data_IF_025820171285
#
_entry.id   IF_025820171285
#
_cell.length_a   1.000
_cell.length_b   1.000
_cell.length_c   1.000
_cell.angle_alpha   90.00
_cell.angle_beta   90.00
_cell.angle_gamma   90.00
#
_symmetry.space_group_name_H-M   'P 1'
#
loop_
_entity.id
_entity.type
_entity.pdbx_description
1 polymer ?
#
# COMPACT_ATOMS: atom_id res chain seq x y z
N UNK A 1 20.21 9.95 0.02
CA UNK A 1 20.67 8.93 0.36
C UNK A 1 21.99 9.49 1.77
N UNK A 2 21.95 9.02 2.20
CA UNK A 2 22.75 9.24 3.64
C UNK A 2 24.20 8.86 4.32
N UNK A 3 24.91 9.30 5.14
CA UNK A 3 25.53 8.40 5.91
C UNK A 3 25.83 6.92 5.48
N UNK A 4 27.37 6.49 5.51
CA UNK A 4 27.57 4.96 4.86
C UNK A 4 27.71 4.06 6.37
N UNK A 5 28.09 4.98 7.27
CA UNK A 5 28.43 4.43 8.78
C UNK A 5 27.41 4.16 9.35
N UNK A 6 25.62 4.47 8.62
CA UNK A 6 24.85 4.43 9.85
C UNK A 6 24.07 3.19 8.87
N UNK A 7 24.55 2.82 7.93
CA UNK A 7 23.82 1.72 7.02
C UNK A 7 23.83 0.52 7.68
N UNK A 8 22.85 0.41 8.30
CA UNK A 8 22.50 -1.41 8.93
C UNK A 8 21.84 -2.25 7.91
N UNK A 9 22.03 -3.57 7.97
CA UNK A 9 21.39 -4.38 6.76
C UNK A 9 19.83 -5.02 7.37
N UNK A 10 19.86 -5.31 8.94
CA UNK A 10 18.90 -5.43 9.60
C UNK A 10 17.71 -4.44 9.23
N UNK A 11 17.81 -3.26 9.00
CA UNK A 11 16.99 -2.18 8.93
C UNK A 11 16.27 -2.21 7.88
N UNK A 12 16.82 -2.84 6.71
CA UNK A 12 15.80 -3.31 5.59
C UNK A 12 14.74 -3.81 5.88
N UNK A 13 13.55 -3.22 4.84
CA UNK A 13 12.30 -3.61 4.91
C UNK A 13 12.02 -4.90 4.16
N UNK A 14 11.30 -6.14 5.20
CA UNK A 14 11.12 -7.20 5.06
C UNK A 14 10.01 -7.24 3.92
N UNK A 15 10.41 -7.79 2.75
CA UNK A 15 9.39 -8.36 1.64
C UNK A 15 9.73 -9.76 1.59
N UNK A 16 10.05 -10.88 2.42
CA UNK A 16 10.44 -11.76 2.08
C UNK A 16 9.51 -12.73 1.20
N UNK A 17 8.00 -11.92 0.93
CA UNK A 17 7.47 -13.06 0.18
C UNK A 17 7.35 -13.20 -1.30
N UNK A 18 8.74 -12.26 -1.87
CA UNK A 18 8.69 -12.08 -2.95
C UNK A 18 10.06 -13.79 -3.14
N UNK A 19 10.58 -14.01 -2.29
CA UNK A 19 11.60 -15.22 -2.18
C UNK A 19 10.79 -16.57 -1.20
N UNK A 20 9.81 -16.71 -0.44
CA UNK A 20 9.77 -17.45 -0.04
C UNK A 20 8.96 -18.12 -1.00
N UNK A 21 9.41 -19.86 -0.23
CA UNK A 21 8.88 -21.30 -1.41
C UNK A 21 7.21 -21.16 -1.72
N UNK A 22 6.72 -20.74 -0.78
CA UNK A 22 5.00 -21.05 -0.71
C UNK A 22 4.25 -19.95 -1.59
N UNK A 23 5.23 -19.13 -1.67
CA UNK A 23 4.36 -17.69 -2.41
C UNK A 23 4.84 -17.60 -4.15
N UNK A 24 4.06 -16.38 -4.65
CA UNK A 24 4.10 -16.71 -6.65
C UNK A 24 4.38 -15.20 -6.13
N UNK A 25 5.20 -14.71 -6.56
CA UNK A 25 5.26 -12.93 -6.75
C UNK A 25 5.51 -12.69 -8.07
N UNK A 26 5.88 -11.40 -8.47
CA UNK A 26 6.02 -10.79 -9.84
C UNK A 26 6.32 -8.94 -9.35
N UNK A 27 6.98 -8.27 -9.71
CA UNK A 27 7.06 -7.07 -9.97
C UNK A 27 7.70 -6.33 -11.19
N UNK A 28 7.13 -5.07 -11.07
CA UNK A 28 7.94 -4.05 -11.92
C UNK A 28 8.49 -3.11 -11.59
N UNK A 29 8.52 -2.24 -12.45
CA UNK A 29 9.64 -0.16 -12.18
C UNK A 29 8.59 0.34 -13.01
N UNK A 30 7.41 1.74 -12.30
CA UNK A 30 6.78 2.15 -13.04
C UNK A 30 7.56 3.77 -12.57
N UNK A 31 7.10 4.48 -13.13
CA UNK A 31 7.64 6.13 -12.80
C UNK A 31 6.60 6.91 -13.00
N UNK A 32 6.51 7.79 -12.20
CA UNK A 32 6.03 8.67 -11.67
C UNK A 32 6.39 10.07 -11.64
N UNK A 33 6.05 11.01 -12.33
CA UNK A 33 6.09 12.45 -12.41
C UNK A 33 5.09 13.18 -11.19
N UNK A 34 5.74 12.87 -10.14
CA UNK A 34 5.21 13.53 -8.61
C UNK A 34 6.41 13.60 -7.43
N UNK A 35 5.73 13.96 -6.16
CA UNK A 35 6.37 13.66 -4.90
C UNK A 35 5.99 12.90 -4.92
N UNK A 36 7.12 11.85 -4.04
CA UNK A 36 6.70 10.56 -3.88
C UNK A 36 6.38 9.91 -2.44
N UNK A 37 5.92 11.45 -1.80
CA UNK A 37 4.69 11.52 -0.87
C UNK A 37 3.35 11.24 -1.14
N UNK A 38 3.13 12.30 -2.48
CA UNK A 38 2.18 12.02 -2.82
C UNK A 38 1.47 10.48 -3.43
N UNK A 39 2.96 9.93 -3.52
CA UNK A 39 2.32 8.25 -3.96
C UNK A 39 2.17 7.55 -2.49
N UNK A 40 2.89 7.76 -1.07
CA UNK A 40 2.90 7.22 -0.23
C UNK A 40 1.45 7.60 0.57
N UNK A 41 1.25 8.82 0.38
CA UNK A 41 -0.76 8.87 0.24
C UNK A 41 -1.62 8.28 -0.25
N UNK A 42 -1.21 8.20 -1.37
CA UNK A 42 -2.51 7.98 -2.34
C UNK A 42 -2.72 6.41 -2.01
N UNK A 43 -1.30 5.44 -1.65
CA UNK A 43 -1.24 3.81 -1.23
C UNK A 43 -1.80 3.83 0.10
N UNK A 44 -2.27 4.86 1.51
CA UNK A 44 -2.68 4.76 1.97
C UNK A 44 -4.20 4.98 2.32
N UNK A 45 -4.46 5.59 1.22
CA UNK A 45 -5.83 5.83 1.28
C UNK A 45 -7.03 5.11 0.20
N UNK A 46 -7.55 4.34 0.55
CA UNK A 46 -8.51 3.81 -0.21
C UNK A 46 -10.13 4.29 -0.47
N UNK A 47 -10.39 5.44 0.23
CA UNK A 47 -11.28 6.18 -0.65
C UNK A 47 -11.70 6.47 -1.99
N UNK A 48 -10.87 6.56 -3.28
CA UNK A 48 -10.48 7.00 -4.15
C UNK A 48 -10.88 5.60 -5.04
N UNK A 49 -10.48 4.45 -4.37
CA UNK A 49 -10.87 3.12 -5.22
C UNK A 49 -12.24 3.01 -5.62
N UNK A 50 -12.73 3.44 -5.40
CA UNK A 50 -14.50 4.08 -6.02
C UNK A 50 -14.95 4.92 -6.75
N UNK A 51 -13.55 5.52 -7.13
CA UNK A 51 -14.04 6.45 -8.31
C UNK A 51 -12.63 6.41 -9.36
N UNK A 52 -11.46 5.86 -9.01
CA UNK A 52 -10.38 5.92 -10.04
C UNK A 52 -10.50 4.49 -10.56
N UNK A 53 -10.59 3.79 -9.40
CA UNK A 53 -10.55 1.92 -9.99
C UNK A 53 -11.88 1.29 -10.35
N UNK A 54 -13.01 2.04 -10.68
CA UNK A 54 -14.47 1.56 -10.62
C UNK A 54 -14.66 0.17 -11.44
N UNK A 55 -13.54 0.02 -12.44
CA UNK A 55 -13.84 -0.85 -13.47
C UNK A 55 -12.54 -2.15 -12.68
N UNK A 56 -11.90 -1.58 -12.55
CA UNK A 56 -10.57 -2.75 -11.87
C UNK A 56 -10.94 -3.46 -10.67
N UNK A 57 -10.67 -2.49 -9.48
CA UNK A 57 -10.86 -2.24 -8.00
C UNK A 57 -11.80 -2.07 -7.14
N UNK A 58 -12.78 -1.54 -7.74
CA UNK A 58 -13.50 -0.65 -6.92
C UNK A 58 -14.97 -1.82 -7.00
N UNK A 59 -15.49 -1.52 -5.60
CA UNK A 59 -16.63 -2.43 -4.88
C UNK A 59 -17.61 -1.74 -4.23
N UNK A 60 -18.41 -1.17 -4.61
CA UNK A 60 -19.40 0.02 -3.72
C UNK A 60 -19.37 -0.77 -1.91
N UNK A 61 -19.16 -1.76 -1.92
CA UNK A 61 -18.93 -2.54 -0.13
C UNK A 61 -18.12 -2.01 0.18
N UNK A 62 -16.51 -1.23 -0.39
CA UNK A 62 -16.20 -0.76 0.04
C UNK A 62 -15.69 0.59 0.34
N UNK A 63 -16.74 1.56 -0.10
CA UNK A 63 -17.05 2.56 -0.08
C UNK A 63 -17.70 3.01 1.36
N UNK A 64 -18.62 2.39 1.88
CA UNK A 64 -19.21 1.53 3.16
C UNK A 64 -18.59 1.72 4.43
N UNK A 65 -17.34 1.25 4.68
CA UNK A 65 -16.52 0.34 5.84
C UNK A 65 -15.74 1.31 6.33
N UNK A 66 -15.65 2.82 6.94
CA UNK A 66 -14.50 3.37 7.28
C UNK A 66 -13.08 2.77 8.03
N UNK A 67 -12.43 3.53 7.50
CA UNK A 67 -10.63 2.63 7.86
C UNK A 67 -10.34 2.93 9.04
N UNK A 68 -9.60 2.12 9.80
CA UNK A 68 -8.93 2.71 11.37
C UNK A 68 -7.97 2.67 11.19
N UNK A 69 -7.04 3.51 11.50
CA UNK A 69 -5.61 3.53 11.48
C UNK A 69 -5.01 3.60 12.55
N UNK A 70 -3.99 3.06 12.65
CA UNK A 70 -3.00 3.42 14.48
C UNK A 70 -1.22 3.46 14.09
N UNK A 71 -0.54 4.51 14.79
CA UNK A 71 0.62 4.89 14.88
C UNK A 71 1.54 4.24 15.83
N UNK A 72 2.36 3.43 15.80
CA UNK A 72 3.44 3.04 16.47
C UNK A 72 4.87 3.73 16.53
N UNK A 73 5.64 3.27 17.12
CA UNK A 73 6.86 4.55 16.99
C UNK A 73 7.26 4.81 15.82
N UNK A 74 7.45 3.81 14.54
CA UNK A 74 7.81 4.37 13.33
C UNK A 74 7.37 3.92 12.23
N UNK A 75 5.94 3.26 11.90
CA UNK A 75 5.21 2.61 11.56
C UNK A 75 3.76 3.63 11.44
N UNK A 76 3.28 3.52 10.18
CA UNK A 76 1.32 3.69 10.55
C UNK A 76 0.60 2.90 9.85
N UNK A 77 -0.28 2.15 10.57
CA UNK A 77 -1.27 1.07 9.92
C UNK A 77 -2.38 1.25 9.74
N UNK A 78 -3.45 1.14 8.71
CA UNK A 78 -4.31 1.38 7.93
C UNK A 78 -5.75 0.39 8.32
N UNK A 79 -6.03 -0.15 8.50
CA UNK A 79 -7.12 -1.31 8.64
C UNK A 79 -8.47 -1.16 8.34
N UNK A 80 -8.54 -2.10 7.24
CA UNK A 80 -10.08 -2.52 7.06
C UNK A 80 -10.66 -3.70 6.88
N UNK A 81 -11.57 -3.78 8.00
CA UNK A 81 -12.09 -5.65 7.46
C UNK A 81 -13.72 -5.33 7.15
N UNK A 82 -14.10 -5.78 5.93
CA UNK A 82 -15.58 -6.06 5.88
C UNK A 82 -16.13 -7.51 5.88
N UNK A 83 -16.81 -7.46 6.62
CA UNK A 83 -17.53 -8.60 7.16
C UNK A 83 -18.57 -9.48 6.71
N UNK A 84 -18.93 -11.06 6.84
CA UNK A 84 -20.36 -11.86 6.27
C UNK A 84 -20.46 -11.10 4.47
N UNK A 85 -19.75 -10.58 3.41
CA UNK A 85 -20.08 -9.95 2.20
C UNK A 85 -19.71 -10.39 1.39
N UNK A 86 -20.93 -10.42 0.46
CA UNK A 86 -20.45 -11.43 -1.24
C UNK A 86 -19.25 -11.04 -1.80
N UNK A 87 -18.56 -12.09 -2.44
CA UNK A 87 -17.12 -11.88 -2.73
C UNK A 87 -17.16 -10.99 -3.63
N UNK A 88 -16.17 -9.92 -3.97
CA UNK A 88 -15.86 -9.31 -5.25
C UNK A 88 -15.66 -10.22 -6.63
N UNK A 89 -15.76 -10.03 -7.82
CA UNK A 89 -16.13 -10.98 -8.77
C UNK A 89 -14.52 -11.66 -8.96
N UNK A 90 -13.36 -10.45 -8.91
CA UNK A 90 -11.82 -11.03 -9.05
C UNK A 90 -11.95 -12.42 -7.55
N UNK A 91 -12.45 -12.09 -6.95
CA UNK A 91 -12.25 -12.85 -5.60
C UNK A 91 -12.69 -14.72 -5.82
N UNK A 92 -14.17 -14.68 -6.45
CA UNK A 92 -14.46 -15.91 -7.35
C UNK A 92 -13.72 -16.37 -8.39
N UNK A 93 -13.79 -15.53 -9.19
CA UNK A 93 -12.10 -15.98 -10.09
C UNK A 93 -11.45 -16.56 -9.66
N UNK A 94 -10.47 -16.08 -8.95
CA UNK A 94 -9.12 -16.48 -8.47
C UNK A 94 -8.82 -16.94 -7.10
N UNK A 95 -9.92 -16.64 -6.03
CA UNK A 95 -10.10 -17.50 -4.95
C UNK A 95 -10.47 -18.90 -4.82
N UNK A 96 -11.71 -18.93 -5.86
CA UNK A 96 -12.35 -19.93 -5.70
C UNK A 96 -13.68 -20.16 -4.78
N UNK A 97 -13.72 -19.21 -4.53
CA UNK A 97 -15.18 -18.74 -3.90
C UNK A 97 -16.60 -18.55 -4.48
N UNK A 98 -17.69 -19.62 -4.39
CA UNK A 98 -18.65 -19.37 -4.93
C UNK A 98 -19.33 -18.25 -4.26
N UNK A 99 -20.13 -17.48 -5.73
CA UNK A 99 -20.56 -16.64 -5.96
C UNK A 99 -22.15 -15.67 -4.87
N UNK A 100 -22.58 -17.42 -4.32
CA UNK A 100 -23.39 -17.02 -3.03
C UNK A 100 -22.66 -17.37 -1.75
N UNK A 101 -21.60 -17.57 -1.96
CA UNK A 101 -20.55 -17.40 -0.54
C UNK A 101 -20.91 -16.46 0.10
N UNK A 102 -20.19 -16.22 1.49
CA UNK A 102 -20.27 -14.92 1.94
C UNK A 102 -18.74 -15.13 2.81
N UNK A 103 -18.16 -13.94 2.80
CA UNK A 103 -16.44 -14.15 2.87
C UNK A 103 -16.16 -12.76 3.80
N UNK A 104 -15.53 -13.07 5.07
CA UNK A 104 -14.27 -11.90 5.65
C UNK A 104 -13.36 -11.18 4.66
N UNK A 105 -13.45 -10.44 4.66
CA UNK A 105 -12.08 -9.37 3.56
C UNK A 105 -11.28 -8.46 4.65
N UNK A 106 -10.19 -8.67 4.64
CA UNK A 106 -8.96 -7.64 4.85
C UNK A 106 -8.54 -7.06 4.33
N UNK A 107 -7.80 -5.91 4.54
CA UNK A 107 -6.86 -4.87 4.04
C UNK A 107 -6.56 -4.30 5.40
N UNK A 108 -4.81 -4.51 5.31
CA UNK A 108 -3.72 -4.51 6.26
C UNK A 108 -2.41 -3.30 5.76
N UNK A 109 -2.57 -2.07 5.30
CA UNK A 109 -1.71 -1.46 4.74
C UNK A 109 -0.86 -0.72 6.01
N UNK A 110 0.27 -1.43 5.73
CA UNK A 110 1.37 -0.30 6.68
C UNK A 110 2.52 0.34 6.00
N UNK A 111 2.30 1.26 6.19
CA UNK A 111 3.81 2.38 5.97
C UNK A 111 5.27 2.42 6.97
N UNK A 112 5.96 1.89 6.19
CA UNK A 112 7.30 2.41 6.93
C UNK A 112 8.49 2.92 6.40
N UNK A 113 9.31 3.84 6.85
CA UNK A 113 9.63 4.69 6.72
C UNK A 113 11.38 4.32 5.82
N UNK A 114 11.70 4.91 4.56
CA UNK A 114 11.41 6.12 4.60
C UNK A 114 10.04 6.82 3.31
N UNK A 115 9.96 5.32 2.73
CA UNK A 115 8.63 5.84 1.93
C UNK A 115 8.56 4.02 1.34
N UNK A 116 8.34 2.91 2.12
CA UNK A 116 7.44 1.64 1.86
C UNK A 116 6.30 1.33 2.16
N UNK A 117 5.65 0.62 1.26
CA UNK A 117 4.56 0.55 1.88
C UNK A 117 4.24 -0.85 1.61
N UNK A 118 3.33 -1.79 2.34
CA UNK A 118 3.37 -3.23 2.48
C UNK A 118 1.69 -3.34 2.69
N UNK A 119 0.71 -3.66 1.60
CA UNK A 119 -0.86 -4.11 2.08
C UNK A 119 -1.03 -5.72 2.16
N UNK A 120 -1.32 -6.15 2.87
CA UNK A 120 -1.70 -7.16 3.44
C UNK A 120 -3.07 -7.44 2.76
N UNK A 121 -3.48 -7.93 2.16
CA UNK A 121 -5.20 -8.21 1.68
C UNK A 121 -5.55 -9.98 1.40
N UNK A 122 -6.86 -9.92 1.79
CA UNK A 122 -7.18 -11.06 1.55
C UNK A 122 -8.71 -11.22 1.80
N UNK A 123 -9.25 -12.37 1.87
CA UNK A 123 -10.61 -12.51 2.27
C UNK A 123 -10.60 -14.30 2.72
N UNK A 124 -11.42 -14.77 3.67
CA UNK A 124 -11.81 -15.89 3.70
C UNK A 124 -13.22 -16.03 4.19
N UNK A 125 -13.67 -17.29 4.24
CA UNK A 125 -15.18 -17.96 4.34
C UNK A 125 -15.84 -17.18 6.06
N UNK A 126 -16.63 -16.18 5.73
CA UNK A 126 -17.71 -15.59 7.02
C UNK A 126 -17.69 -16.30 8.10
N UNK A 127 -16.61 -15.85 9.17
CA UNK A 127 -17.02 -16.59 10.61
C UNK A 127 -15.82 -17.49 10.54
N UNK A 128 -15.38 -17.93 10.08
CA UNK A 128 -14.15 -18.63 9.81
C UNK A 128 -13.14 -18.47 10.95
N UNK A 129 -12.78 -17.31 11.82
CA UNK A 129 -12.70 -16.73 12.50
C UNK A 129 -11.01 -16.18 12.05
N UNK A 130 -10.93 -15.80 10.54
CA UNK A 130 -9.74 -14.91 10.00
C UNK A 130 -9.11 -13.65 11.08
N UNK A 131 -10.59 -13.06 11.11
CA UNK A 131 -10.06 -11.95 12.11
C UNK A 131 -9.43 -11.90 13.34
N UNK A 132 -9.61 -13.30 14.22
CA UNK A 132 -8.77 -14.00 15.07
C UNK A 132 -7.25 -14.52 14.77
N UNK A 133 -7.21 -14.68 12.96
CA UNK A 133 -5.68 -14.91 12.87
C UNK A 133 -6.07 -16.15 11.88
N UNK A 134 -7.07 -16.91 12.30
CA UNK A 134 -7.20 -18.47 11.26
C UNK A 134 -7.71 -17.90 9.71
N UNK A 135 -7.05 -17.57 9.06
CA UNK A 135 -6.84 -17.20 7.60
C UNK A 135 -6.85 -19.16 6.83
N UNK A 136 -7.20 -19.75 7.07
CA UNK A 136 -6.92 -20.98 6.04
C UNK A 136 -8.08 -21.64 5.41
N UNK A 137 -9.10 -20.61 5.68
CA UNK A 137 -10.11 -21.44 4.74
C UNK A 137 -10.48 -20.07 3.68
N UNK A 138 -9.16 -19.49 3.11
CA UNK A 138 -8.92 -18.20 2.31
C UNK A 138 -7.90 -18.40 1.47
N UNK A 139 -7.83 -16.99 0.93
CA UNK A 139 -6.24 -16.72 0.39
C UNK A 139 -5.77 -15.37 1.20
N UNK A 140 -4.27 -15.22 0.60
CA UNK A 140 -3.76 -13.73 0.85
C UNK A 140 -3.20 -13.58 -0.31
N UNK A 141 -2.85 -12.03 -0.06
CA UNK A 141 -2.21 -11.87 -1.00
C UNK A 141 -1.16 -10.19 -0.31
N UNK A 142 0.31 -10.02 -1.13
CA UNK A 142 0.79 -8.70 -0.41
C UNK A 142 1.14 -8.09 -1.58
N UNK A 143 0.78 -6.87 -1.85
CA UNK A 143 1.44 -5.72 -2.14
C UNK A 143 2.35 -4.96 -1.64
N UNK A 144 3.24 -4.73 -2.58
CA UNK A 144 4.93 -4.76 -2.02
C UNK A 144 5.31 -3.54 -2.73
N UNK A 145 5.56 -1.96 -1.58
CA UNK A 145 5.80 -0.88 -2.72
C UNK A 145 7.08 -0.64 -2.09
N UNK A 146 8.06 -0.20 -2.73
CA UNK A 146 9.22 0.37 -2.65
C UNK A 146 9.56 1.89 -3.53
N UNK A 147 9.24 3.00 -2.90
CA UNK A 147 9.09 4.55 -3.41
C UNK A 147 10.37 4.72 -3.02
N UNK A 148 11.32 5.48 -4.44
CA UNK A 148 12.06 5.92 -4.20
C UNK A 148 12.29 7.29 -4.55
N UNK A 149 12.27 8.61 -4.32
CA UNK A 149 12.48 9.96 -4.84
C UNK A 149 13.50 10.08 -5.65
N UNK A 150 13.57 10.03 -7.36
CA UNK A 150 14.57 10.88 -8.06
C UNK A 150 14.96 12.00 -8.26
N UNK A 151 13.76 13.28 -7.97
CA UNK A 151 14.00 14.39 -7.47
C UNK A 151 12.55 14.93 -6.48
N UNK A 152 12.83 16.00 -6.65
CA UNK A 152 11.28 16.69 -5.54
C UNK A 152 10.14 16.43 -5.86
N UNK A 153 10.01 16.26 -7.34
CA UNK A 153 8.90 15.59 -8.05
C UNK A 153 8.73 14.89 -9.44
N UNK A 154 10.03 13.88 -8.86
CA UNK A 154 9.73 12.79 -9.56
C UNK A 154 10.46 11.76 -9.11
N UNK A 155 9.91 10.28 -8.59
CA UNK A 155 9.50 9.11 -8.85
C UNK A 155 9.92 7.97 -9.21
N UNK A 156 10.67 7.11 -8.53
CA UNK A 156 10.93 5.42 -9.19
C UNK A 156 10.32 4.65 -8.15
N UNK A 157 8.99 4.39 -8.94
CA UNK A 157 8.13 3.73 -8.02
C UNK A 157 8.49 2.04 -8.07
N UNK A 158 8.85 1.10 -7.63
CA UNK A 158 9.19 -0.51 -7.48
C UNK A 158 8.17 -1.10 -6.69
N UNK A 159 7.15 -2.02 -7.48
CA UNK A 159 6.07 -2.67 -6.83
C UNK A 159 5.97 -4.34 -7.01
N UNK A 160 6.00 -5.31 -6.00
CA UNK A 160 5.28 -6.06 -6.51
C UNK A 160 4.36 -6.71 -5.91
N UNK A 161 3.37 -7.70 -6.68
CA UNK A 161 2.48 -8.48 -6.00
C UNK A 161 2.80 -9.83 -6.35
N UNK A 162 2.53 -10.44 -4.86
CA UNK A 162 2.43 -11.59 -4.09
C UNK A 162 1.37 -12.27 -3.73
N UNK A 163 1.31 -13.73 -4.03
CA UNK A 163 0.25 -14.40 -3.41
C UNK A 163 0.30 -15.92 -2.90
N UNK A 164 -0.01 -16.75 -2.12
CA UNK A 164 0.06 -17.85 -1.60
C UNK A 164 -1.00 -18.74 -1.81
N UNK A 165 -1.99 -18.62 -2.77
CA UNK A 165 -2.86 -19.36 -3.24
C UNK A 165 -2.92 -19.85 -4.66
N UNK A 166 -2.96 -20.95 -5.34
CA UNK A 166 -3.15 -21.50 -6.26
C UNK A 166 -1.65 -21.39 -7.54
N UNK A 167 -0.55 -21.87 -6.67
CA UNK A 167 1.14 -21.27 -6.82
C UNK A 167 1.44 -22.06 -8.05
N UNK A 168 0.59 -23.22 -8.64
CA UNK A 168 1.10 -24.04 -9.30
C UNK A 168 0.56 -23.62 -10.72
N UNK A 169 -0.21 -22.46 -10.54
CA UNK A 169 -1.10 -21.86 -11.91
C UNK A 169 0.01 -20.48 -12.04
N UNK A 170 0.86 -20.71 -12.99
CA UNK A 170 1.19 -19.05 -13.48
C UNK A 170 0.58 -18.12 -13.58
N UNK A 171 -0.39 -18.15 -14.91
CA UNK A 171 -1.52 -17.33 -14.83
C UNK A 171 -2.09 -16.83 -14.15
N UNK A 172 -2.14 -17.07 -12.67
CA UNK A 172 -2.70 -16.17 -11.41
C UNK A 172 -2.04 -15.26 -11.13
N UNK A 173 -0.58 -15.39 -11.12
CA UNK A 173 0.31 -14.59 -11.17
C UNK A 173 0.60 -13.60 -11.82
N UNK A 174 0.04 -13.41 -12.58
CA UNK A 174 0.14 -12.69 -14.38
C UNK A 174 -0.87 -12.02 -14.30
N UNK A 175 -2.22 -12.89 -13.93
CA UNK A 175 -3.77 -12.18 -14.01
C UNK A 175 -3.70 -10.91 -12.56
N UNK A 176 -2.87 -11.52 -11.35
CA UNK A 176 -2.96 -10.71 -10.43
C UNK A 176 -2.03 -9.47 -10.87
N UNK A 177 -0.84 -9.36 -11.44
CA UNK A 177 -0.42 -8.76 -11.49
C UNK A 177 -0.47 -7.39 -12.77
N UNK A 178 -1.62 -7.65 -14.05
CA UNK A 178 -1.95 -6.99 -14.67
C UNK A 178 -2.85 -6.13 -14.45
N UNK A 179 -3.56 -7.00 -13.61
CA UNK A 179 -4.85 -5.86 -12.36
C UNK A 179 -4.59 -4.91 -11.74
N UNK A 180 -3.16 -4.99 -11.19
CA UNK A 180 -3.08 -4.14 -10.22
C UNK A 180 -2.22 -3.01 -11.07
N UNK A 181 -0.97 -3.34 -11.88
CA UNK A 181 -0.89 -2.58 -12.94
C UNK A 181 -1.70 -1.30 -14.06
N UNK A 182 -2.63 -2.16 -14.29
CA UNK A 182 -3.66 -1.22 -14.78
C UNK A 182 -4.07 -0.14 -13.48
N UNK A 183 -4.81 -0.45 -11.97
CA UNK A 183 -5.07 0.49 -11.46
C UNK A 183 -3.79 1.60 -10.94
N UNK A 184 -2.24 0.85 -10.32
CA UNK A 184 -1.53 1.84 -10.71
C UNK A 184 -1.17 2.68 -11.70
N UNK A 185 -1.77 2.44 -12.96
CA UNK A 185 -1.38 3.62 -14.07
C UNK A 185 -2.40 4.66 -13.99
N UNK A 186 -3.49 4.36 -13.50
CA UNK A 186 -4.56 5.10 -13.33
C UNK A 186 -4.21 5.97 -12.51
N UNK A 187 -3.29 5.84 -10.90
CA UNK A 187 -2.92 6.43 -9.76
C UNK A 187 -1.74 7.48 -10.39
N UNK A 188 -1.05 6.87 -10.83
CA UNK A 188 0.22 7.60 -11.99
C UNK A 188 -0.29 9.15 -12.40
N UNK A 189 -1.03 8.99 -13.24
CA UNK A 189 -2.02 10.02 -14.31
C UNK A 189 -2.38 10.84 -13.42
N UNK A 190 -3.21 10.24 -12.56
CA UNK A 190 -4.05 11.79 -11.58
C UNK A 190 -2.86 12.61 -10.56
N UNK A 191 -2.36 11.28 -10.45
CA UNK A 191 -1.26 12.14 -9.26
C UNK A 191 -0.29 13.15 -9.94
N UNK A 192 0.20 12.43 -11.27
CA UNK A 192 0.77 13.44 -11.96
C UNK A 192 0.80 15.03 -12.33
N UNK A 193 -1.17 14.79 -12.40
CA UNK A 193 -1.99 15.74 -12.69
C UNK A 193 -2.68 16.95 -11.38
N UNK A 194 -2.36 15.95 -10.19
CA UNK A 194 -2.51 16.74 -8.67
C UNK A 194 -1.20 17.71 -8.86
N UNK A 195 -0.13 17.21 -9.00
CA UNK A 195 1.68 17.65 -8.83
C UNK A 195 1.62 19.07 -9.76
N UNK A 196 1.02 18.53 -10.38
CA UNK A 196 1.10 20.04 -11.66
C UNK A 196 -0.16 21.22 -11.93
N UNK A 197 -0.92 20.94 -11.20
CA UNK A 197 -1.98 21.80 -9.90
C UNK A 197 -1.12 22.05 -8.52
N UNK A 198 -0.85 21.70 -7.82
CA UNK A 198 0.18 21.73 -6.79
C UNK A 198 1.10 22.90 -7.54
N UNK A 199 2.06 22.86 -8.55
CA UNK A 199 2.80 23.49 -9.02
C UNK A 199 2.41 25.05 -10.03
N UNK A 200 0.90 24.95 -10.23
CA UNK A 200 0.37 26.32 -10.62
C UNK A 200 0.49 27.38 -9.50
N UNK A 201 0.58 27.21 -8.47
CA UNK A 201 0.40 28.08 -7.39
C UNK A 201 -1.10 28.52 -6.95
N UNK A 202 -2.27 27.79 -7.98
CA UNK A 202 -3.17 28.09 -7.79
C UNK A 202 -4.64 27.74 -6.94
N UNK A 203 -3.90 26.58 -6.37
CA UNK A 203 -4.56 25.73 -5.37
C UNK A 203 -5.11 26.31 -4.04
N UNK A 204 -6.16 26.04 -3.64
CA UNK A 204 -6.15 26.18 -1.94
C UNK A 204 -5.64 25.58 -1.02
N UNK A 205 -5.84 26.09 0.02
CA UNK A 205 -5.61 25.29 1.27
C UNK A 205 -6.07 24.00 1.00
N UNK A 206 -5.46 22.90 1.33
CA UNK A 206 -5.74 21.59 1.36
C UNK A 206 -6.94 21.27 2.39
N UNK A 207 -7.87 21.17 2.36
CA UNK A 207 -8.62 20.45 3.82
C UNK A 207 -8.93 18.92 3.99
N UNK A 208 -8.24 18.90 5.04
CA UNK A 208 -8.71 17.32 5.17
C UNK A 208 -9.50 16.49 6.12
N UNK A 209 -9.77 15.01 5.68
CA UNK A 209 -10.80 14.37 5.91
C UNK A 209 -10.46 13.06 6.71
N UNK A 210 -11.57 12.82 7.64
CA UNK A 210 -11.16 11.62 8.35
C UNK A 210 -10.43 10.46 7.63
N UNK A 211 -10.96 10.05 6.04
CA UNK A 211 -10.17 9.00 5.38
C UNK A 211 -8.64 9.52 5.45
N UNK A 212 -8.08 10.49 5.19
CA UNK A 212 -6.63 10.86 5.20
C UNK A 212 -5.91 10.93 6.29
N UNK A 213 -6.48 10.24 7.17
CA UNK A 213 -5.91 10.30 8.80
C UNK A 213 -4.67 9.57 8.87
N UNK A 214 -4.22 8.16 7.92
CA UNK A 214 -3.08 7.32 7.97
C UNK A 214 -2.45 8.36 7.12
N UNK A 215 -2.55 8.25 5.92
CA UNK A 215 -1.88 8.93 4.90
C UNK A 215 -1.04 10.24 5.74
N UNK A 216 -1.63 11.59 6.33
CA UNK A 216 -1.34 12.20 7.11
C UNK A 216 -0.18 12.38 8.61
N UNK A 217 -0.56 11.00 9.10
CA UNK A 217 0.41 10.39 10.35
C UNK A 217 1.54 9.79 9.33
N UNK A 218 1.40 9.47 8.65
CA UNK A 218 3.04 8.91 7.89
C UNK A 218 3.68 9.64 7.19
N UNK A 219 3.36 10.84 6.98
CA UNK A 219 3.89 12.49 5.93
C UNK A 219 4.67 12.84 7.60
N UNK A 220 3.49 12.94 8.41
CA UNK A 220 3.69 13.77 9.62
C UNK A 220 5.00 12.92 10.21
N UNK A 221 5.09 11.78 10.56
CA UNK A 221 6.26 10.40 10.92
C UNK A 221 7.59 11.15 10.14
N UNK A 222 6.96 10.85 8.73
CA UNK A 222 8.61 11.24 7.97
C UNK A 222 9.16 12.48 7.55
N UNK A 223 8.20 13.56 8.12
CA UNK A 223 8.85 14.96 8.15
C UNK A 223 9.69 15.20 9.51
N UNK A 224 8.91 14.53 10.78
CA UNK A 224 9.71 14.49 11.99
C UNK A 224 11.00 14.03 11.66
N UNK A 225 11.08 12.60 11.25
CA UNK A 225 12.71 12.32 10.69
C UNK A 225 13.39 12.65 9.90
N UNK A 226 12.92 13.38 9.00
CA UNK A 226 13.83 14.68 8.21
C UNK A 226 14.61 15.71 8.76
N UNK A 227 13.56 16.43 9.72
CA UNK A 227 14.02 17.47 10.54
C UNK A 227 14.71 17.35 11.19
N UNK A 228 15.09 16.16 12.03
CA UNK A 228 16.32 14.99 12.93
C UNK A 228 17.40 14.93 12.22
N UNK A 229 17.44 14.03 11.14
CA UNK A 229 18.33 13.75 10.04
C UNK A 229 18.58 15.33 9.76
N UNK A 230 18.31 16.70 9.76
CA UNK A 230 18.83 18.03 8.93
C UNK A 230 19.59 18.91 10.20
N UNK A 231 19.07 18.27 11.33
CA UNK A 231 19.12 19.12 12.72
C UNK A 231 19.77 17.80 13.43
N UNK A 232 20.80 17.42 13.68
CA UNK A 232 21.39 16.61 14.44
C UNK A 232 21.62 16.13 15.48
N UNK A 233 21.48 16.43 16.48
CA UNK A 233 21.84 16.75 18.11
C UNK A 233 23.44 16.66 17.84
N UNK A 234 23.72 17.36 19.16
CA UNK A 234 25.03 17.88 18.77
C UNK A 234 26.21 16.75 19.70
N UNK A 235 25.52 15.79 20.20
CA UNK A 235 26.50 14.40 20.15
C UNK A 235 26.67 13.42 19.38
N UNK A 236 25.47 14.18 17.97
CA UNK A 236 26.51 13.16 17.14
C UNK A 236 27.44 13.47 15.78
N UNK A 237 27.70 15.21 16.37
CA UNK A 237 28.69 16.19 16.04
C UNK A 237 29.68 15.77 16.11
N UNK A 238 29.65 15.20 17.39
CA UNK A 238 31.52 15.28 18.13
C UNK A 238 32.02 13.65 17.62
N UNK A 239 31.22 12.65 16.89
CA UNK A 239 32.16 11.87 16.50
C UNK A 239 32.60 11.53 14.83
N UNK A 240 32.60 12.57 14.19
CA UNK A 240 33.48 12.94 13.25
C UNK A 240 34.65 13.67 13.46
#
# INVERSE_FOLDING_TARGET
>A
MGDPALANPDDIEDFHWMDHPDWRAKGELLYLKGDYKLLVENLLDLSHLSYIHATTLGTDAVAETPMKFERGDRHVTVTRWVMDSVPPPFFTKAGGFDEEEHVDRWQHITWTPPAFVRLDVGAAKAGSGAEKGDRSQGFTMRNLNAITPETEKTTHYFWAQAHDFRTDEPWITDLLVENVHEAFLEDLEIIALQQENIDSGSTLDRIDINHDGGGLQAIRTLNSMIEEENNPPASAQAAE
#
